data_IF_927270073101
#
_entry.id   IF_927270073101
#
_cell.length_a   1.000
_cell.length_b   1.000
_cell.length_c   1.000
_cell.angle_alpha   90.00
_cell.angle_beta   90.00
_cell.angle_gamma   90.00
#
_symmetry.space_group_name_H-M   'P 1'
#
loop_
_entity.id
_entity.type
_entity.pdbx_description
1 polymer ?
#
# COMPACT_ATOMS: atom_id res chain seq x y z
N UNK A 1 -41.98 38.72 -20.57
CA UNK A 1 -42.43 38.15 -20.01
C UNK A 1 -43.50 37.00 -20.67
N UNK A 2 -43.32 35.53 -20.59
CA UNK A 2 -42.86 34.95 -19.26
C UNK A 2 -42.80 33.36 -19.92
N UNK A 3 -41.52 32.17 -19.59
CA UNK A 3 -41.67 30.95 -19.05
C UNK A 3 -41.95 29.90 -20.30
N UNK A 4 -40.73 29.41 -21.09
CA UNK A 4 -40.08 28.35 -20.45
C UNK A 4 -40.85 27.05 -20.99
N UNK A 5 -40.61 25.46 -21.03
CA UNK A 5 -41.19 24.46 -21.08
C UNK A 5 -41.24 24.00 -22.26
N UNK A 6 -40.70 23.27 -22.98
CA UNK A 6 -40.94 21.82 -23.53
C UNK A 6 -39.64 21.41 -24.22
N UNK A 7 -38.85 20.77 -22.93
CA UNK A 7 -37.65 19.50 -22.97
C UNK A 7 -37.33 19.44 -24.68
N UNK A 8 -36.47 19.60 -25.23
CA UNK A 8 -35.07 18.82 -26.10
C UNK A 8 -35.21 17.39 -25.56
N UNK A 9 -36.31 16.59 -26.28
CA UNK A 9 -36.17 15.32 -26.53
C UNK A 9 -36.06 14.83 -27.86
N UNK A 10 -34.65 15.09 -27.79
CA UNK A 10 -34.09 14.07 -28.94
C UNK A 10 -32.72 13.31 -28.77
N UNK A 11 -33.05 12.39 -28.21
CA UNK A 11 -32.71 11.40 -27.50
C UNK A 11 -31.14 11.13 -28.39
N UNK A 12 -30.14 11.65 -27.54
CA UNK A 12 -28.64 11.63 -28.06
C UNK A 12 -28.52 10.16 -27.48
N UNK A 13 -28.63 8.98 -28.41
CA UNK A 13 -27.90 7.87 -28.75
C UNK A 13 -26.64 8.21 -29.38
N UNK A 14 -25.59 8.11 -28.50
CA UNK A 14 -24.49 7.84 -29.05
C UNK A 14 -23.46 8.40 -27.89
N UNK A 15 -22.30 8.14 -27.45
CA UNK A 15 -21.01 8.82 -26.37
C UNK A 15 -21.42 8.04 -25.35
N UNK A 16 -21.18 6.80 -24.81
CA UNK A 16 -21.42 6.14 -23.46
C UNK A 16 -21.36 5.21 -23.72
N UNK A 17 -20.33 4.53 -24.37
CA UNK A 17 -19.29 2.92 -24.66
C UNK A 17 -18.44 3.22 -23.54
N UNK A 18 -18.62 3.21 -22.50
CA UNK A 18 -17.91 3.03 -21.53
C UNK A 18 -16.32 1.83 -21.74
N UNK A 19 -15.85 2.79 -22.67
CA UNK A 19 -14.48 1.60 -22.24
C UNK A 19 -13.97 1.53 -21.50
N UNK A 20 -14.51 0.23 -21.09
CA UNK A 20 -13.73 -0.30 -20.07
C UNK A 20 -12.36 -0.39 -20.00
N UNK A 21 -11.47 0.31 -20.26
CA UNK A 21 -10.21 0.48 -20.27
C UNK A 21 -9.22 -0.44 -19.44
N UNK A 22 -9.64 -1.90 -19.73
CA UNK A 22 -8.36 -2.58 -19.08
C UNK A 22 -7.36 -2.04 -18.78
N UNK A 23 -7.11 -1.64 -17.11
CA UNK A 23 -6.19 -0.88 -16.94
C UNK A 23 -4.92 -2.41 -17.02
N UNK A 24 -4.42 -2.85 -18.45
CA UNK A 24 -3.36 -3.87 -18.21
C UNK A 24 -2.04 -2.99 -17.47
N UNK A 25 -2.53 -2.04 -16.56
CA UNK A 25 -1.22 -1.68 -16.18
C UNK A 25 -0.59 -2.90 -15.43
N UNK A 26 0.67 -3.34 -15.62
CA UNK A 26 1.27 -4.29 -15.08
C UNK A 26 0.94 -3.70 -13.48
N UNK A 27 0.53 -4.26 -12.63
CA UNK A 27 0.54 -4.27 -10.80
C UNK A 27 1.96 -4.61 -11.03
N UNK A 28 2.75 -3.37 -11.06
CA UNK A 28 4.37 -3.57 -10.39
C UNK A 28 4.03 -4.19 -8.88
N UNK A 29 4.10 -5.55 -8.76
CA UNK A 29 3.95 -5.91 -7.41
C UNK A 29 4.79 -5.47 -6.19
N UNK A 30 4.36 -4.88 -5.66
CA UNK A 30 4.92 -4.00 -4.36
C UNK A 30 6.28 -5.40 -4.33
N UNK A 31 7.28 -4.72 -3.74
CA UNK A 31 8.54 -5.50 -3.60
C UNK A 31 8.05 -5.26 -2.07
N UNK A 32 7.20 -6.37 -1.40
CA UNK A 32 7.64 -6.07 0.28
C UNK A 32 8.83 -6.35 0.61
N UNK A 33 8.90 -6.93 0.23
CA UNK A 33 10.93 -7.76 0.87
C UNK A 33 12.46 -6.39 0.16
N UNK A 34 11.93 -5.21 -0.50
CA UNK A 34 12.51 -4.24 -0.47
C UNK A 34 13.23 -4.02 0.80
N UNK A 35 14.41 -3.10 0.99
CA UNK A 35 14.50 -2.22 1.92
C UNK A 35 13.96 -0.81 1.99
N UNK A 36 13.51 -0.54 3.30
CA UNK A 36 12.54 0.73 3.86
C UNK A 36 13.24 1.21 5.35
N UNK A 37 13.83 2.63 5.00
CA UNK A 37 14.49 3.17 6.28
C UNK A 37 13.52 4.01 6.96
N UNK A 38 13.45 3.76 8.08
CA UNK A 38 12.73 4.95 9.21
C UNK A 38 13.50 6.02 9.73
N UNK A 39 13.52 7.03 9.97
CA UNK A 39 14.16 7.98 10.06
C UNK A 39 13.97 8.59 11.80
N UNK A 40 12.51 8.06 12.14
CA UNK A 40 12.10 7.92 13.13
C UNK A 40 13.21 6.91 14.58
N UNK A 41 13.55 6.03 13.82
CA UNK A 41 14.49 5.22 14.95
C UNK A 41 15.71 4.91 14.03
N UNK A 42 16.14 5.57 12.96
CA UNK A 42 17.09 5.10 12.29
C UNK A 42 17.77 3.69 11.77
N UNK A 43 16.84 3.00 11.81
CA UNK A 43 16.69 1.25 11.23
C UNK A 43 15.84 0.93 10.28
N UNK A 44 16.44 0.12 9.42
CA UNK A 44 15.89 -0.97 8.14
C UNK A 44 15.26 -1.59 8.40
N UNK A 45 13.88 -1.79 7.41
CA UNK A 45 13.29 -3.21 7.90
C UNK A 45 13.45 -4.03 6.34
N UNK A 46 14.02 -4.51 5.87
CA UNK A 46 13.71 -5.58 4.61
C UNK A 46 13.51 -7.21 5.02
N UNK A 47 13.63 -7.47 3.83
CA UNK A 47 13.28 -8.95 3.26
C UNK A 47 12.56 -9.71 4.02
N UNK A 48 12.61 -10.91 4.65
CA UNK A 48 10.99 -11.47 5.43
C UNK A 48 10.70 -10.71 6.78
N UNK A 49 11.20 -10.48 7.13
CA UNK A 49 11.29 -8.65 8.40
C UNK A 49 10.12 -8.21 7.92
N UNK A 50 10.27 -7.16 6.40
CA UNK A 50 9.50 -6.05 6.25
C UNK A 50 8.66 -6.65 5.42
N UNK A 51 8.24 -7.91 4.74
CA UNK A 51 7.49 -8.92 4.58
C UNK A 51 6.33 -9.08 5.41
N UNK A 52 6.49 -10.13 6.76
CA UNK A 52 5.84 -10.05 7.71
C UNK A 52 5.05 -8.91 8.50
N UNK A 53 6.11 -8.00 8.69
CA UNK A 53 5.23 -6.55 9.47
C UNK A 53 4.44 -6.17 8.63
N UNK A 54 4.46 -5.91 7.49
CA UNK A 54 3.56 -5.06 6.24
C UNK A 54 2.15 -6.17 6.35
N UNK A 55 2.24 -7.56 6.49
CA UNK A 55 1.43 -8.31 5.96
C UNK A 55 0.58 -8.83 7.32
N UNK A 56 1.16 -8.52 8.83
CA UNK A 56 0.46 -8.79 9.66
C UNK A 56 0.10 -7.78 10.72
N UNK A 57 0.15 -6.49 10.29
CA UNK A 57 -0.54 -5.03 11.19
C UNK A 57 0.27 -4.04 10.61
N UNK A 58 1.40 -4.15 10.43
CA UNK A 58 2.56 -2.77 10.40
C UNK A 58 2.83 -2.06 11.75
N UNK A 59 3.05 -1.06 11.25
CA UNK A 59 3.14 0.02 12.31
C UNK A 59 2.25 0.17 13.26
N UNK A 60 0.97 -0.19 13.52
CA UNK A 60 0.12 0.06 13.94
C UNK A 60 0.29 -1.42 15.22
N UNK A 61 0.29 -2.71 14.71
CA UNK A 61 0.34 -3.74 15.92
C UNK A 61 1.99 -3.73 16.48
N UNK A 62 2.62 -3.54 15.55
CA UNK A 62 4.16 -3.46 16.24
C UNK A 62 5.07 -2.67 16.16
N UNK A 63 4.73 -1.36 15.71
CA UNK A 63 5.62 -0.15 15.61
C UNK A 63 6.71 -0.31 14.87
N UNK A 64 7.49 1.10 14.97
CA UNK A 64 8.64 1.13 14.06
C UNK A 64 9.86 -0.21 14.57
N UNK A 65 10.74 -0.24 13.92
CA UNK A 65 12.04 -1.33 14.06
C UNK A 65 12.62 -0.11 14.98
N UNK A 66 13.49 -1.15 16.34
CA UNK A 66 14.25 -0.63 16.65
C UNK A 66 15.88 -0.56 17.12
N UNK A 67 16.09 -1.76 16.12
CA UNK A 67 17.40 -2.50 16.06
C UNK A 67 17.38 -2.75 14.40
N UNK A 68 18.87 -2.67 13.96
CA UNK A 68 18.79 -3.74 12.85
C UNK A 68 18.40 -5.10 12.81
N UNK A 69 18.42 -6.29 12.17
CA UNK A 69 18.45 -7.45 12.20
C UNK A 69 20.23 -7.67 12.32
N UNK A 70 20.07 -8.90 13.58
CA UNK A 70 21.16 -9.25 14.26
C UNK A 70 20.94 -10.81 14.44
N UNK A 71 22.24 -11.88 14.82
CA UNK A 71 22.01 -12.80 14.91
C UNK A 71 22.04 -12.91 16.55
N UNK A 72 21.07 -13.60 16.98
CA UNK A 72 20.77 -13.60 18.88
C UNK A 72 20.60 -15.53 19.02
N UNK A 73 21.78 -16.28 19.29
CA UNK A 73 21.25 -17.63 19.68
C UNK A 73 20.96 -18.85 18.48
N UNK A 74 21.72 -18.08 17.50
CA UNK A 74 21.26 -18.98 15.81
C UNK A 74 19.98 -18.50 15.46
N UNK A 75 19.71 -17.61 15.89
CA UNK A 75 18.03 -17.02 15.14
C UNK A 75 18.31 -15.38 14.87
N UNK A 76 18.42 -14.98 13.57
CA UNK A 76 18.08 -13.63 12.99
C UNK A 76 16.98 -13.21 13.88
N UNK A 77 17.14 -12.10 14.50
CA UNK A 77 16.05 -11.26 15.04
C UNK A 77 16.34 -9.85 14.96
N UNK A 78 15.42 -9.07 14.97
CA UNK A 78 14.92 -7.58 15.00
C UNK A 78 13.91 -7.14 15.80
N UNK A 79 14.25 -6.08 16.60
CA UNK A 79 13.43 -5.72 17.72
C UNK A 79 12.50 -4.74 17.32
N UNK A 80 11.06 -4.71 17.32
CA UNK A 80 9.99 -3.43 17.03
C UNK A 80 9.77 -2.39 18.55
N UNK A 81 8.85 -1.67 18.39
CA UNK A 81 8.64 -0.70 19.80
C UNK A 81 7.57 -2.09 20.24
N UNK A 82 6.97 -2.90 19.76
CA UNK A 82 6.05 -3.66 20.44
C UNK A 82 5.81 -5.42 20.36
N UNK A 83 7.09 -5.92 19.70
CA UNK A 83 7.32 -7.01 18.97
C UNK A 83 8.88 -7.32 18.48
N UNK A 84 9.27 -8.49 18.73
CA UNK A 84 10.13 -9.03 18.42
C UNK A 84 9.93 -10.39 17.35
N UNK A 85 10.60 -10.47 16.19
CA UNK A 85 10.79 -10.99 14.99
C UNK A 85 11.82 -12.02 14.89
#
# INVERSE_FOLDING_TARGET
>A
MRLLSTLVAAFVIAGSLLLAVPSDRPAIAANNRAPVYFDTTGFWLQGSFREYWETHGGLFIFGYPITGVFMDNGLWKQYFERAIF
#
